data_IF_753738436018
#
_entry.id   IF_753738436018
#
_cell.length_a   1.000
_cell.length_b   1.000
_cell.length_c   1.000
_cell.angle_alpha   90.00
_cell.angle_beta   90.00
_cell.angle_gamma   90.00
#
_symmetry.space_group_name_H-M   'P 1'
#
loop_
_entity.id
_entity.type
_entity.pdbx_description
1 polymer ?
#
# COMPACT_ATOMS: atom_id res chain seq x y z
N UNK A 1 -40.88 -65.14 30.55
CA UNK A 1 -39.44 -65.46 30.16
C UNK A 1 -38.56 -64.15 30.05
N UNK A 2 -37.94 -63.35 31.28
CA UNK A 2 -37.67 -62.34 30.97
C UNK A 2 -36.14 -61.93 30.55
N UNK A 3 -35.75 -61.34 29.37
CA UNK A 3 -34.84 -61.22 28.60
C UNK A 3 -33.79 -60.03 28.74
N UNK A 4 -32.89 -59.47 29.29
CA UNK A 4 -32.55 -58.57 29.91
C UNK A 4 -31.84 -58.12 28.53
N UNK A 5 -31.58 -56.88 28.07
CA UNK A 5 -30.42 -56.16 27.21
C UNK A 5 -29.81 -55.40 27.48
N UNK A 6 -28.39 -55.75 27.20
CA UNK A 6 -27.46 -54.97 28.12
C UNK A 6 -26.92 -54.11 27.30
N UNK A 7 -27.15 -52.90 27.77
CA UNK A 7 -26.38 -51.29 26.86
C UNK A 7 -25.09 -51.36 26.85
N UNK A 8 -24.36 -50.98 26.26
CA UNK A 8 -22.93 -51.04 26.21
C UNK A 8 -22.88 -49.43 26.11
N UNK A 9 -22.58 -48.99 26.85
CA UNK A 9 -21.81 -47.55 26.69
C UNK A 9 -20.55 -47.13 26.32
N UNK A 10 -20.67 -46.83 25.10
CA UNK A 10 -19.35 -45.83 23.91
C UNK A 10 -18.53 -44.77 24.90
N UNK A 11 -17.87 -44.64 25.73
CA UNK A 11 -17.49 -43.51 26.05
C UNK A 11 -16.83 -43.05 25.16
N UNK A 12 -16.90 -41.63 24.51
CA UNK A 12 -16.42 -40.74 23.57
C UNK A 12 -15.10 -40.44 24.65
N UNK A 13 -14.36 -40.65 24.06
CA UNK A 13 -12.95 -39.95 24.38
C UNK A 13 -12.63 -38.63 24.09
N UNK A 14 -12.53 -37.16 24.39
CA UNK A 14 -11.96 -36.45 23.49
C UNK A 14 -11.09 -36.15 22.97
N UNK A 15 -11.36 -36.25 21.25
CA UNK A 15 -10.34 -36.35 20.72
C UNK A 15 -9.65 -34.58 20.83
N UNK A 16 -8.84 -34.72 21.43
CA UNK A 16 -7.69 -33.63 20.91
C UNK A 16 -7.27 -33.22 19.73
N UNK A 17 -7.88 -31.89 19.23
CA UNK A 17 -7.29 -31.82 17.84
C UNK A 17 -6.08 -31.31 18.32
N UNK A 18 -5.05 -32.02 17.24
CA UNK A 18 -3.98 -32.11 17.34
C UNK A 18 -3.82 -30.85 16.08
N UNK A 19 -3.27 -30.12 16.49
CA UNK A 19 -3.31 -28.70 16.41
C UNK A 19 -2.50 -28.64 14.70
N UNK A 20 -2.09 -28.90 13.52
CA UNK A 20 -1.84 -28.77 12.99
C UNK A 20 -0.54 -28.25 12.81
N UNK A 21 0.61 -28.17 12.98
CA UNK A 21 1.56 -26.57 13.04
C UNK A 21 1.45 -26.28 11.73
N UNK A 22 1.23 -24.88 12.46
CA UNK A 22 0.98 -24.17 10.95
C UNK A 22 2.28 -23.79 10.10
N UNK A 23 2.13 -23.46 9.09
CA UNK A 23 3.22 -23.94 8.21
C UNK A 23 4.27 -22.52 8.49
N UNK A 24 5.36 -22.71 8.45
CA UNK A 24 6.35 -21.81 9.05
C UNK A 24 5.92 -20.54 7.87
N UNK A 25 6.16 -19.20 8.32
CA UNK A 25 6.04 -17.98 7.65
C UNK A 25 7.51 -17.34 6.86
N UNK A 26 7.15 -17.78 5.23
CA UNK A 26 8.36 -16.94 4.90
C UNK A 26 7.74 -15.82 4.24
N UNK A 27 8.46 -14.64 3.76
CA UNK A 27 8.53 -13.63 3.38
C UNK A 27 7.45 -13.62 2.32
N UNK A 28 7.95 -13.98 1.33
CA UNK A 28 6.81 -14.04 0.03
C UNK A 28 5.46 -14.78 0.38
N UNK A 29 5.63 -15.87 1.95
CA UNK A 29 3.83 -15.87 1.94
C UNK A 29 3.28 -14.54 3.41
N UNK A 30 3.97 -13.82 3.50
CA UNK A 30 3.36 -12.35 4.30
C UNK A 30 3.19 -11.64 3.25
N UNK A 31 3.90 -11.61 2.63
CA UNK A 31 3.45 -10.63 1.25
C UNK A 31 2.33 -11.04 0.43
N UNK A 32 1.67 -12.22 0.22
CA UNK A 32 0.82 -12.83 -0.36
C UNK A 32 -0.41 -12.70 0.64
N UNK A 33 -0.39 -12.74 1.67
CA UNK A 33 -1.30 -12.49 2.98
C UNK A 33 -1.71 -11.09 2.82
N UNK A 34 -0.71 -10.46 2.86
CA UNK A 34 -0.74 -9.35 3.44
C UNK A 34 -1.56 -8.24 2.22
N UNK A 35 -1.56 -9.20 0.70
CA UNK A 35 -1.96 -8.29 -0.38
C UNK A 35 -3.46 -8.82 -0.49
N UNK A 36 -4.05 -10.43 0.10
CA UNK A 36 -4.93 -10.80 -0.07
C UNK A 36 -6.52 -10.02 1.32
N UNK A 37 -5.66 -9.79 2.28
CA UNK A 37 -6.09 -8.71 3.18
C UNK A 37 -6.70 -7.42 2.93
N UNK A 38 -5.60 -6.68 2.66
CA UNK A 38 -5.27 -5.23 2.14
C UNK A 38 -6.75 -4.61 1.71
N UNK A 39 -7.76 -4.28 2.31
CA UNK A 39 -8.37 -3.06 2.13
C UNK A 39 -8.33 -2.10 1.66
N UNK A 40 -6.99 -1.34 1.29
CA UNK A 40 -6.21 -0.59 0.43
C UNK A 40 -6.63 -1.29 -1.15
N UNK A 41 -6.41 -2.42 -1.20
CA UNK A 41 -6.23 -2.89 -2.84
C UNK A 41 -7.85 -2.90 -3.46
N UNK A 42 -8.79 -3.44 -1.94
CA UNK A 42 -9.74 -3.70 -2.00
C UNK A 42 -10.79 -1.97 -2.75
N UNK A 43 -10.15 -1.35 -1.69
CA UNK A 43 -10.83 -0.24 -2.13
C UNK A 43 -10.38 0.47 -3.62
N UNK A 44 -9.16 0.67 -4.09
CA UNK A 44 -8.62 0.22 -5.41
C UNK A 44 -9.60 -0.04 -6.42
N UNK A 45 -10.00 -1.22 -6.07
CA UNK A 45 -11.03 -2.23 -7.24
C UNK A 45 -11.94 -1.06 -6.86
N UNK A 46 -12.89 -1.21 -5.95
CA UNK A 46 -13.99 -0.11 -5.94
C UNK A 46 -13.88 1.44 -6.60
N UNK A 47 -12.90 1.68 -6.56
CA UNK A 47 -12.74 3.17 -7.59
C UNK A 47 -12.51 2.74 -8.90
N UNK A 48 -11.65 1.62 -9.41
CA UNK A 48 -11.80 1.52 -10.45
C UNK A 48 -13.62 0.95 -11.26
N UNK A 49 -14.65 0.32 -10.50
CA UNK A 49 -15.48 0.28 -11.11
C UNK A 49 -16.44 0.92 -11.16
N UNK A 50 -16.62 1.81 -9.98
CA UNK A 50 -16.57 3.62 -9.85
C UNK A 50 -16.61 4.29 -11.23
N UNK A 51 -14.91 3.92 -11.16
CA UNK A 51 -14.79 5.15 -12.70
C UNK A 51 -14.87 4.39 -13.89
N UNK A 52 -15.29 3.39 -14.23
CA UNK A 52 -15.28 2.54 -15.55
C UNK A 52 -17.34 2.86 -15.45
N UNK A 53 -18.21 2.69 -14.88
CA UNK A 53 -19.87 2.74 -14.69
C UNK A 53 -19.72 4.70 -14.62
N UNK A 54 -18.91 5.59 -13.99
CA UNK A 54 -18.87 7.12 -14.25
C UNK A 54 -18.77 7.30 -16.21
N UNK A 55 -18.10 7.05 -16.50
CA UNK A 55 -17.26 6.46 -18.10
C UNK A 55 -17.98 5.88 -19.27
N UNK A 56 -19.16 5.26 -18.66
CA UNK A 56 -20.07 4.79 -19.35
C UNK A 56 -21.42 6.08 -19.25
N UNK A 57 -21.62 6.61 -18.25
CA UNK A 57 -22.17 7.29 -18.14
C UNK A 57 -21.79 8.47 -18.77
N UNK A 58 -20.65 9.26 -18.85
CA UNK A 58 -20.13 10.32 -19.41
C UNK A 58 -20.12 10.22 -20.89
N UNK A 59 -20.43 8.94 -21.36
CA UNK A 59 -20.21 8.30 -22.96
C UNK A 59 -22.19 8.92 -23.62
N UNK A 60 -22.88 8.71 -22.74
CA UNK A 60 -24.18 8.83 -22.78
C UNK A 60 -24.86 10.07 -23.33
N UNK A 61 -26.07 10.66 -24.13
CA UNK A 61 -26.96 12.07 -24.28
C UNK A 61 -27.42 12.28 -22.70
N UNK A 62 -27.45 13.86 -22.48
CA UNK A 62 -28.40 14.00 -21.63
C UNK A 62 -29.98 13.30 -21.45
N UNK A 63 -30.42 13.06 -20.84
CA UNK A 63 -32.21 12.53 -20.92
C UNK A 63 -33.05 13.62 -21.39
N UNK A 64 -34.15 13.40 -21.84
CA UNK A 64 -35.31 14.11 -22.43
C UNK A 64 -35.99 14.43 -20.94
N UNK A 65 -36.14 15.50 -21.40
CA UNK A 65 -37.09 16.62 -20.45
C UNK A 65 -38.70 16.61 -20.31
N UNK A 66 -39.45 16.18 -20.09
CA UNK A 66 -41.01 15.94 -19.38
C UNK A 66 -41.22 17.47 -19.20
N UNK A 67 -41.87 18.56 -19.80
CA UNK A 67 -42.37 19.80 -19.55
C UNK A 67 -43.93 19.68 -19.50
N UNK A 68 -44.79 20.12 -18.10
CA UNK A 68 -46.33 20.30 -17.97
C UNK A 68 -45.91 21.76 -17.71
N UNK A 69 -47.08 22.18 -18.33
CA UNK A 69 -47.08 23.59 -17.84
C UNK A 69 -48.45 24.01 -17.82
N UNK A 70 -49.09 25.01 -17.13
CA UNK A 70 -50.25 26.01 -17.49
C UNK A 70 -49.74 27.38 -18.00
N UNK A 71 -49.71 27.88 -19.40
CA UNK A 71 -49.24 29.21 -19.67
C UNK A 71 -50.91 30.00 -19.94
N UNK A 72 -49.99 31.15 -19.63
CA UNK A 72 -51.29 32.56 -19.97
C UNK A 72 -52.68 32.47 -18.51
N UNK A 73 -51.97 31.78 -17.44
CA UNK A 73 -53.26 31.92 -16.79
C UNK A 73 -54.08 33.41 -16.49
N UNK A 74 -55.34 33.89 -16.93
CA UNK A 74 -55.31 35.72 -16.50
C UNK A 74 -55.55 35.52 -14.73
N UNK A 75 -54.86 36.79 -14.24
CA UNK A 75 -54.80 36.58 -12.67
C UNK A 75 -55.85 37.80 -12.45
N UNK A 76 -56.49 38.64 -13.15
CA UNK A 76 -57.41 39.25 -13.07
C UNK A 76 -58.46 39.54 -14.03
N UNK A 77 -59.69 40.42 -14.20
CA UNK A 77 -60.76 40.88 -14.89
C UNK A 77 -62.12 39.54 -15.05
N UNK A 78 -62.68 39.57 -15.99
CA UNK A 78 -64.02 38.95 -16.02
C UNK A 78 -63.27 37.00 -16.20
N UNK A 79 -62.14 36.64 -16.54
CA UNK A 79 -62.02 35.22 -16.68
C UNK A 79 -60.67 34.57 -16.00
N UNK A 80 -60.54 35.85 -14.67
CA UNK A 80 -59.86 35.82 -13.73
C UNK A 80 -59.78 34.22 -13.08
N UNK A 81 -58.65 33.59 -13.07
CA UNK A 81 -57.79 32.02 -13.31
C UNK A 81 -59.19 30.76 -13.85
N UNK A 82 -59.44 31.50 -14.75
CA UNK A 82 -60.13 30.51 -15.68
C UNK A 82 -59.05 29.51 -16.86
N UNK A 83 -58.89 28.15 -16.26
CA UNK A 83 -58.21 27.77 -17.41
C UNK A 83 -58.73 26.83 -18.71
N UNK A 84 -60.37 27.42 -19.15
CA UNK A 84 -61.18 27.12 -19.64
C UNK A 84 -61.14 28.03 -20.94
N UNK A 85 -62.32 29.52 -20.21
CA UNK A 85 -62.68 30.34 -20.68
C UNK A 85 -62.50 31.45 -22.15
N UNK A 86 -60.68 31.76 -20.58
CA UNK A 86 -59.77 32.43 -21.55
C UNK A 86 -59.42 32.25 -22.43
N UNK A 87 -59.32 33.06 -23.74
CA UNK A 87 -58.53 32.36 -25.02
C UNK A 87 -57.30 32.53 -25.21
N UNK A 88 -56.50 32.63 -24.49
CA UNK A 88 -55.10 32.66 -23.99
C UNK A 88 -54.18 31.58 -23.16
N UNK A 89 -55.36 31.01 -22.58
CA UNK A 89 -55.15 30.06 -21.98
C UNK A 89 -54.67 28.94 -21.66
N UNK A 90 -53.58 28.35 -21.38
CA UNK A 90 -52.98 27.17 -22.30
C UNK A 90 -52.70 26.08 -21.26
N UNK A 91 -53.05 24.92 -21.53
CA UNK A 91 -52.56 23.39 -20.60
C UNK A 91 -51.80 22.65 -21.24
N UNK A 92 -50.24 22.95 -21.45
CA UNK A 92 -49.06 22.58 -22.13
C UNK A 92 -48.46 21.52 -21.80
N UNK A 93 -47.99 20.03 -22.17
CA UNK A 93 -46.94 19.35 -22.22
C UNK A 93 -46.25 18.94 -23.33
N UNK A 94 -45.03 18.92 -23.23
CA UNK A 94 -44.11 18.68 -24.16
C UNK A 94 -42.78 17.99 -23.39
N UNK A 95 -42.11 17.55 -24.71
CA UNK A 95 -40.41 16.90 -24.18
C UNK A 95 -39.72 17.95 -25.26
N UNK A 96 -38.43 18.34 -24.28
CA UNK A 96 -37.00 18.58 -23.73
C UNK A 96 -36.21 17.84 -24.83
N UNK A 97 -35.02 17.83 -25.64
CA UNK A 97 -34.13 16.92 -25.87
C UNK A 97 -32.97 18.18 -25.71
N UNK A 98 -31.64 18.16 -24.80
CA UNK A 98 -30.27 18.59 -25.76
C UNK A 98 -29.88 18.06 -26.46
N UNK A 99 -29.36 18.76 -27.55
CA UNK A 99 -28.48 17.94 -28.53
C UNK A 99 -27.28 18.54 -28.54
N UNK A 100 -25.91 17.32 -27.44
CA UNK A 100 -25.05 17.74 -26.95
C UNK A 100 -23.84 17.43 -28.57
N UNK A 101 -23.28 18.14 -29.09
CA UNK A 101 -22.29 18.69 -29.75
C UNK A 101 -21.03 16.60 -29.62
N UNK A 102 -21.25 15.72 -30.86
CA UNK A 102 -20.26 14.32 -30.61
C UNK A 102 -18.84 14.84 -30.12
N UNK A 103 -18.21 15.86 -30.73
CA UNK A 103 -17.13 16.36 -29.93
C UNK A 103 -16.97 16.70 -28.44
N UNK A 104 -17.61 17.02 -27.83
CA UNK A 104 -17.99 16.88 -26.36
C UNK A 104 -18.24 16.07 -25.80
N UNK A 105 -19.03 14.90 -26.58
CA UNK A 105 -19.42 13.97 -25.97
C UNK A 105 -17.87 12.70 -25.87
N UNK A 106 -17.64 12.81 -26.83
CA UNK A 106 -15.99 12.17 -26.72
C UNK A 106 -14.99 12.81 -25.98
N UNK A 107 -14.86 14.09 -25.89
CA UNK A 107 -14.03 14.79 -25.30
C UNK A 107 -14.10 13.54 -23.86
N UNK A 108 -15.50 13.93 -22.96
CA UNK A 108 -16.19 13.45 -22.33
C UNK A 108 -15.46 11.84 -21.74
N UNK A 109 -16.39 11.16 -23.06
CA UNK A 109 -16.13 9.62 -22.75
C UNK A 109 -14.11 9.81 -22.89
N UNK A 110 -13.27 10.36 -23.39
CA UNK A 110 -12.37 10.39 -23.40
C UNK A 110 -11.84 10.85 -22.12
N UNK A 111 -12.23 12.07 -21.66
CA UNK A 111 -11.48 12.37 -20.33
C UNK A 111 -11.99 10.83 -18.96
N UNK A 112 -13.02 10.84 -19.02
CA UNK A 112 -13.39 9.28 -18.25
C UNK A 112 -13.07 8.13 -18.39
N UNK A 113 -12.92 7.71 -19.61
CA UNK A 113 -11.99 6.39 -19.90
C UNK A 113 -10.35 6.90 -19.02
N UNK A 114 -9.47 8.55 -19.27
CA UNK A 114 -8.12 8.25 -18.85
C UNK A 114 -8.60 8.55 -16.82
N UNK A 115 -9.77 8.22 -16.49
CA UNK A 115 -9.89 8.50 -15.00
C UNK A 115 -10.06 7.11 -14.56
N UNK A 116 -10.40 5.99 -15.30
CA UNK A 116 -10.26 4.69 -15.37
C UNK A 116 -8.94 4.06 -15.50
N UNK A 117 -7.97 4.65 -16.28
CA UNK A 117 -6.59 3.96 -16.52
C UNK A 117 -5.35 4.93 -15.13
N UNK A 118 -6.12 6.17 -14.71
CA UNK A 118 -5.49 6.40 -13.61
C UNK A 118 -5.51 5.63 -12.27
N UNK A 119 -6.90 5.02 -11.93
CA UNK A 119 -7.41 4.62 -11.37
C UNK A 119 -7.01 3.24 -11.66
N UNK A 120 -6.52 2.33 -12.41
CA UNK A 120 -5.55 0.73 -12.66
C UNK A 120 -4.27 1.52 -11.89
N UNK A 121 -3.62 2.77 -12.64
CA UNK A 121 -2.43 2.77 -12.52
C UNK A 121 -2.09 2.72 -10.23
N UNK A 122 -3.32 3.51 -9.92
CA UNK A 122 -3.58 4.08 -8.67
C UNK A 122 -3.07 2.61 -7.50
N UNK A 123 -4.03 1.59 -8.67
CA UNK A 123 -4.04 0.09 -7.95
C UNK A 123 -2.87 -0.57 -7.72
N UNK A 124 -1.88 -0.11 -8.99
CA UNK A 124 -0.78 -0.96 -9.19
C UNK A 124 0.25 -0.14 -8.11
N UNK A 125 0.21 1.01 -8.06
CA UNK A 125 0.94 1.77 -7.11
C UNK A 125 0.12 0.95 -5.39
N UNK A 126 -0.84 1.15 -5.49
CA UNK A 126 -1.44 0.26 -4.05
C UNK A 126 -0.63 -1.11 -3.19
N UNK A 127 -0.69 -2.10 -4.54
CA UNK A 127 -0.43 -3.36 -4.35
C UNK A 127 1.06 -3.18 -4.27
N UNK A 128 2.08 -2.43 -4.84
CA UNK A 128 3.57 -2.55 -4.35
C UNK A 128 4.21 -2.25 -3.13
N UNK A 129 3.00 -0.78 -2.43
CA UNK A 129 3.61 -0.43 -1.47
C UNK A 129 2.53 -0.90 -0.38
N UNK A 130 2.07 -2.33 -0.49
CA UNK A 130 1.48 -3.14 0.19
C UNK A 130 2.58 -4.47 0.14
N UNK A 131 3.25 -4.36 -0.65
CA UNK A 131 4.02 -5.68 -0.83
C UNK A 131 5.65 -5.24 0.19
N UNK A 132 6.00 -4.11 -0.09
CA UNK A 132 6.95 -3.60 0.30
C UNK A 132 7.06 -3.14 2.13
N UNK A 133 5.72 -2.55 2.16
CA UNK A 133 5.39 -2.53 3.71
C UNK A 133 5.31 -3.59 4.34
N UNK A 134 4.74 -4.43 3.49
CA UNK A 134 4.63 -5.82 4.51
C UNK A 134 6.15 -6.64 4.86
N UNK A 135 6.75 -6.71 3.30
CA UNK A 135 8.10 -6.71 3.59
C UNK A 135 8.98 -6.57 4.64
N UNK A 136 9.11 -5.22 4.79
CA UNK A 136 9.69 -4.60 6.16
C UNK A 136 9.34 -4.78 6.90
N UNK A 137 7.58 -5.35 7.70
CA UNK A 137 7.08 -6.01 8.55
C UNK A 137 8.09 -7.16 9.34
N UNK A 138 8.20 -7.36 7.79
CA UNK A 138 8.31 -9.06 8.63
C UNK A 138 9.41 -9.14 8.60
N UNK A 139 10.47 -8.26 8.08
CA UNK A 139 12.42 -8.43 8.17
C UNK A 139 12.38 -7.58 9.43
N UNK A 140 11.96 -6.51 9.84
CA UNK A 140 11.96 -6.13 11.53
C UNK A 140 11.61 -6.95 12.47
N UNK A 141 10.71 -7.94 12.12
CA UNK A 141 10.59 -9.17 13.53
C UNK A 141 11.87 -9.81 12.91
N UNK A 142 12.05 -10.61 12.00
CA UNK A 142 13.47 -11.20 12.03
C UNK A 142 14.31 -10.89 12.68
N UNK A 143 15.10 -9.62 12.50
CA UNK A 143 16.09 -9.29 13.10
C UNK A 143 15.70 -8.75 14.51
N UNK A 144 14.67 -8.36 14.79
CA UNK A 144 14.25 -8.40 16.39
C UNK A 144 14.54 -9.64 16.96
N UNK A 145 13.75 -10.92 16.56
CA UNK A 145 14.09 -12.44 17.15
C UNK A 145 15.52 -12.36 17.22
N UNK A 146 16.40 -12.43 16.29
CA UNK A 146 17.61 -12.47 15.56
C UNK A 146 18.41 -12.10 17.28
N UNK A 147 18.02 -10.60 17.46
CA UNK A 147 18.84 -9.53 18.20
C UNK A 147 18.54 -10.29 19.78
N UNK A 148 17.05 -10.34 20.34
CA UNK A 148 16.53 -11.21 21.14
C UNK A 148 17.60 -12.56 21.09
N UNK A 149 17.56 -13.38 20.61
CA UNK A 149 18.33 -14.52 21.01
C UNK A 149 20.05 -14.13 21.26
N UNK A 150 20.28 -13.25 20.87
CA UNK A 150 21.89 -12.84 21.05
C UNK A 150 21.94 -12.42 22.07
N UNK A 151 20.63 -11.29 22.37
CA UNK A 151 21.21 -10.69 24.06
C UNK A 151 20.71 -11.83 25.32
N UNK A 152 20.01 -12.51 25.07
CA UNK A 152 19.12 -13.55 25.68
C UNK A 152 20.42 -14.56 26.13
N UNK A 153 21.50 -14.70 25.11
CA UNK A 153 22.77 -15.49 25.54
C UNK A 153 23.56 -14.70 26.31
N UNK A 154 23.82 -13.78 25.68
CA UNK A 154 24.61 -12.94 26.78
C UNK A 154 23.91 -12.87 28.32
N UNK A 155 23.04 -12.94 28.42
CA UNK A 155 22.27 -13.13 29.84
C UNK A 155 22.65 -14.23 31.00
N UNK A 156 22.55 -15.36 29.88
CA UNK A 156 22.94 -16.33 30.17
C UNK A 156 24.18 -16.81 30.85
N UNK A 157 25.28 -16.04 29.48
CA UNK A 157 27.07 -16.11 30.14
C UNK A 157 27.21 -15.31 31.51
N UNK A 158 26.41 -13.60 30.83
CA UNK A 158 26.64 -13.31 32.56
C UNK A 158 26.16 -13.97 33.84
N UNK A 159 25.16 -15.06 34.02
CA UNK A 159 24.46 -15.85 35.47
C UNK A 159 25.92 -16.72 35.40
N UNK A 160 26.55 -17.35 34.31
CA UNK A 160 27.51 -17.80 34.98
C UNK A 160 28.73 -16.70 35.31
N UNK A 161 28.81 -16.28 34.90
CA UNK A 161 30.10 -15.31 35.41
C UNK A 161 29.48 -14.50 36.97
N UNK A 162 28.67 -14.70 37.31
CA UNK A 162 28.09 -13.83 38.96
C UNK A 162 28.43 -15.31 39.47
N UNK A 163 28.28 -16.32 39.04
CA UNK A 163 28.37 -17.37 39.81
C UNK A 163 29.80 -17.87 39.98
N UNK A 164 30.71 -17.97 38.82
CA UNK A 164 32.20 -17.58 38.99
C UNK A 164 32.67 -16.97 39.93
N UNK A 165 32.58 -15.55 39.46
CA UNK A 165 32.66 -14.73 40.88
C UNK A 165 32.22 -14.77 42.20
N UNK A 166 31.34 -15.65 42.17
CA UNK A 166 31.14 -15.95 44.15
C UNK A 166 31.83 -16.98 44.84
N UNK A 167 31.84 -18.35 43.72
CA UNK A 167 33.01 -19.03 43.77
C UNK A 167 34.36 -18.75 44.05
N UNK A 168 35.08 -17.68 43.16
CA UNK A 168 36.00 -17.08 43.16
C UNK A 168 36.00 -16.51 45.10
N UNK A 169 35.15 -15.60 45.30
CA UNK A 169 35.36 -14.47 46.56
C UNK A 169 35.16 -15.79 48.03
N UNK A 170 34.34 -16.75 47.92
CA UNK A 170 34.68 -17.31 48.81
C UNK A 170 35.86 -18.46 48.60
N UNK A 171 36.62 -18.56 47.59
CA UNK A 171 37.84 -19.36 47.93
C UNK A 171 38.88 -18.68 47.90
N UNK A 172 38.75 -16.95 48.63
CA UNK A 172 40.01 -16.01 48.54
C UNK A 172 40.74 -15.83 47.21
N UNK A 173 39.92 -16.20 45.80
CA UNK A 173 40.82 -15.80 44.61
C UNK A 173 40.23 -14.59 44.47
N UNK A 174 39.10 -13.62 44.80
CA UNK A 174 38.60 -12.94 43.87
C UNK A 174 37.79 -11.72 45.39
N UNK A 175 37.60 -10.76 45.05
CA UNK A 175 36.79 -9.54 45.42
C UNK A 175 35.76 -9.54 45.82
N UNK A 176 35.27 -8.87 47.01
CA UNK A 176 33.57 -8.81 47.09
C UNK A 176 33.05 -7.54 45.99
N UNK A 177 33.94 -6.49 45.59
CA UNK A 177 33.76 -5.95 44.07
C UNK A 177 33.35 -6.41 43.37
N UNK A 178 34.24 -7.61 42.80
CA UNK A 178 34.00 -8.55 41.66
C UNK A 178 32.42 -9.12 41.61
N UNK A 179 32.62 -9.56 42.77
CA UNK A 179 30.81 -9.85 43.05
C UNK A 179 29.52 -9.20 42.54
N UNK A 180 29.98 -7.59 42.71
CA UNK A 180 29.24 -6.46 42.56
C UNK A 180 29.03 -6.38 41.19
N UNK A 181 30.46 -5.94 40.97
CA UNK A 181 30.66 -5.90 39.24
C UNK A 181 29.75 -7.04 38.18
N UNK A 182 30.14 -8.12 38.32
CA UNK A 182 29.49 -9.37 37.62
C UNK A 182 27.96 -9.28 38.35
N UNK A 183 27.42 -8.81 38.57
CA UNK A 183 25.81 -8.66 39.45
C UNK A 183 24.99 -7.66 38.69
N UNK A 184 26.00 -6.44 38.51
CA UNK A 184 25.39 -5.10 38.04
C UNK A 184 25.49 -5.92 36.48
N UNK A 185 26.57 -5.94 35.69
CA UNK A 185 26.96 -6.70 34.24
C UNK A 185 25.34 -7.60 34.10
N UNK A 186 25.01 -8.87 35.01
CA UNK A 186 23.75 -9.12 34.95
C UNK A 186 22.57 -9.05 34.93
N UNK A 187 22.70 -7.86 35.73
CA UNK A 187 21.55 -6.59 35.76
C UNK A 187 21.46 -5.24 34.66
N UNK A 188 22.61 -5.26 33.58
CA UNK A 188 22.34 -4.38 32.12
C UNK A 188 21.96 -5.37 31.64
N UNK A 189 22.39 -6.81 31.34
CA UNK A 189 22.09 -7.92 30.35
C UNK A 189 20.82 -8.65 30.35
N UNK A 190 20.17 -8.21 31.55
CA UNK A 190 18.76 -8.40 31.59
C UNK A 190 17.91 -7.56 31.34
N UNK A 191 17.97 -6.48 31.51
CA UNK A 191 17.41 -5.05 30.93
C UNK A 191 17.53 -5.24 29.62
N UNK A 192 18.28 -5.03 29.15
CA UNK A 192 18.47 -5.55 27.63
C UNK A 192 18.00 -6.48 27.02
N UNK A 193 17.57 -7.39 27.85
CA UNK A 193 16.57 -8.86 27.33
C UNK A 193 15.47 -8.40 27.47
N UNK A 194 14.95 -7.82 28.33
CA UNK A 194 13.72 -7.16 28.24
C UNK A 194 13.12 -6.39 27.26
N UNK A 195 14.19 -5.36 27.39
CA UNK A 195 13.90 -4.80 25.60
C UNK A 195 13.84 -5.08 24.56
N UNK A 196 14.56 -6.19 24.12
CA UNK A 196 14.55 -6.77 23.09
C UNK A 196 13.63 -7.38 22.91
N UNK A 197 12.81 -8.62 24.20
CA UNK A 197 11.52 -9.06 24.00
C UNK A 197 9.96 -8.06 23.75
N UNK A 198 10.55 -6.94 24.30
CA UNK A 198 9.01 -5.74 24.03
C UNK A 198 9.36 -5.35 22.33
N UNK A 199 10.65 -5.56 21.94
CA UNK A 199 10.94 -4.86 20.69
C UNK A 199 10.46 -5.98 19.38
N UNK A 200 10.35 -7.76 19.82
CA UNK A 200 9.98 -8.39 19.35
C UNK A 200 8.21 -8.37 19.71
N UNK A 201 8.21 -8.28 20.76
CA UNK A 201 6.27 -8.00 20.40
C UNK A 201 5.45 -7.07 19.99
N UNK A 202 6.68 -5.96 19.53
CA UNK A 202 6.20 -4.93 18.93
C UNK A 202 6.14 -4.85 17.44
N UNK A 203 7.29 -5.89 17.12
CA UNK A 203 7.63 -5.89 15.24
C UNK A 203 6.34 -7.06 14.90
N UNK A 204 5.70 -7.91 16.00
CA UNK A 204 4.74 -9.66 15.87
C UNK A 204 3.66 -8.38 15.40
N UNK A 205 3.47 -7.42 16.33
CA UNK A 205 1.91 -6.69 16.09
C UNK A 205 2.00 -5.45 15.22
N UNK A 206 3.58 -5.26 14.82
CA UNK A 206 3.54 -4.56 13.19
C UNK A 206 3.14 -5.55 11.78
N UNK A 207 3.38 -6.50 12.21
CA UNK A 207 3.54 -7.58 11.23
C UNK A 207 1.87 -7.58 10.85
N UNK A 208 1.34 -7.99 12.60
CA UNK A 208 -0.05 -8.59 12.43
C UNK A 208 -1.07 -7.79 11.74
N UNK A 209 -0.75 -5.87 11.63
CA UNK A 209 -1.71 -5.54 11.01
C UNK A 209 -1.54 -5.54 9.63
N UNK A 210 -0.82 -6.21 9.03
CA UNK A 210 -0.57 -7.15 7.77
C UNK A 210 -0.94 -7.96 7.40
N UNK A 211 -0.79 -8.74 7.98
CA UNK A 211 -1.10 -10.07 8.31
C UNK A 211 -2.14 -11.18 9.06
N UNK A 212 -2.49 -10.75 10.08
CA UNK A 212 -3.69 -10.84 11.66
C UNK A 212 -2.99 -12.18 12.06
N UNK A 213 -3.30 -12.67 12.34
CA UNK A 213 -3.12 -13.59 13.36
C UNK A 213 -2.07 -14.98 12.41
N UNK A 214 -1.47 -14.77 11.11
CA UNK A 214 -0.56 -15.71 11.09
C UNK A 214 0.94 -14.47 11.67
N UNK A 215 0.62 -13.26 11.54
CA UNK A 215 2.05 -12.96 12.65
C UNK A 215 2.48 -13.50 13.23
N UNK A 216 1.85 -14.13 14.06
CA UNK A 216 2.24 -15.38 15.66
C UNK A 216 3.20 -16.53 14.74
N UNK A 217 3.00 -17.23 13.89
CA UNK A 217 3.36 -18.19 13.45
C UNK A 217 5.09 -17.74 13.21
N UNK A 218 5.88 -19.05 13.58
CA UNK A 218 7.11 -19.42 13.29
C UNK A 218 8.07 -18.75 12.01
N UNK A 219 8.77 -17.59 11.93
CA UNK A 219 9.51 -17.42 10.72
C UNK A 219 10.31 -18.51 9.83
N UNK A 220 10.00 -18.54 9.03
CA UNK A 220 11.32 -19.33 7.78
C UNK A 220 11.71 -18.79 6.89
N UNK A 221 13.02 -19.11 6.13
CA UNK A 221 14.12 -18.76 5.42
C UNK A 221 14.85 -17.67 5.73
N UNK A 222 16.07 -17.40 5.63
CA UNK A 222 16.84 -15.96 5.73
C UNK A 222 16.84 -15.27 4.63
N UNK A 223 16.55 -14.21 4.48
CA UNK A 223 16.39 -13.14 3.42
C UNK A 223 17.59 -12.61 2.79
N UNK A 224 17.17 -13.23 1.68
CA UNK A 224 18.46 -12.57 0.33
C UNK A 224 18.35 -11.35 0.13
N UNK A 225 19.25 -11.10 1.04
CA UNK A 225 19.76 -9.54 1.09
C UNK A 225 21.00 -8.60 0.25
N UNK A 226 21.71 -9.81 -0.62
CA UNK A 226 23.19 -9.47 -0.88
C UNK A 226 22.70 -8.91 -2.85
N UNK A 227 21.50 -9.26 -3.42
CA UNK A 227 21.77 -8.20 -4.63
C UNK A 227 20.14 -7.76 -4.83
N UNK A 228 20.59 -6.53 -5.57
CA UNK A 228 19.35 -5.78 -5.86
C UNK A 228 19.06 -5.73 -7.35
N UNK A 229 17.54 -5.16 -7.77
CA UNK A 229 17.14 -5.80 -9.29
C UNK A 229 17.48 -4.46 -10.46
N UNK A 230 18.13 -3.07 -9.30
CA UNK A 230 18.49 -2.12 -9.72
C UNK A 230 19.65 -1.69 -10.32
N UNK A 231 20.22 -1.28 -11.31
CA UNK A 231 21.37 -0.72 -11.79
C UNK A 231 21.15 0.99 -12.14
N UNK A 232 22.33 1.50 -11.21
CA UNK A 232 22.61 2.86 -11.62
C UNK A 232 22.74 3.53 -12.80
N UNK A 233 22.98 2.34 -13.87
CA UNK A 233 23.65 2.87 -15.41
C UNK A 233 21.71 3.18 -16.16
N UNK A 234 21.18 2.53 -15.47
CA UNK A 234 19.48 1.80 -16.19
C UNK A 234 18.37 2.64 -14.98
N UNK A 235 18.98 3.01 -14.45
CA UNK A 235 17.80 3.86 -13.39
C UNK A 235 16.81 4.60 -13.99
N UNK A 236 17.29 5.88 -14.66
CA UNK A 236 16.04 6.14 -15.13
C UNK A 236 15.02 6.08 -16.10
N UNK A 237 15.22 4.71 -16.77
CA UNK A 237 14.40 4.22 -17.82
C UNK A 237 13.67 2.80 -16.51
N UNK A 238 14.48 2.45 -15.74
CA UNK A 238 13.35 1.38 -14.39
C UNK A 238 12.83 2.59 -14.13
N UNK A 239 12.72 3.69 -14.00
CA UNK A 239 11.97 4.35 -12.62
C UNK A 239 11.21 4.90 -13.20
N UNK A 240 11.30 5.16 -14.93
CA UNK A 240 10.06 5.95 -15.58
C UNK A 240 8.84 4.68 -16.09
N UNK A 241 9.62 3.17 -15.34
CA UNK A 241 7.69 1.98 -15.26
C UNK A 241 7.63 2.31 -13.60
N UNK A 242 7.94 2.73 -12.96
CA UNK A 242 7.84 3.11 -11.46
C UNK A 242 6.31 3.20 -11.53
N UNK A 243 5.99 2.64 -10.85
CA UNK A 243 3.99 2.60 -10.56
C UNK A 243 3.75 3.83 -9.95
N UNK A 244 4.09 5.11 -9.14
CA UNK A 244 4.25 6.21 -8.87
C UNK A 244 4.02 7.00 -9.65
N UNK A 245 5.30 6.77 -10.68
CA UNK A 245 5.71 7.63 -11.78
C UNK A 245 4.59 7.96 -13.41
N UNK A 246 4.12 6.27 -13.37
CA UNK A 246 3.13 5.85 -14.13
C UNK A 246 1.71 6.64 -13.75
N UNK A 247 1.78 6.69 -12.46
CA UNK A 247 0.34 6.97 -11.84
C UNK A 247 0.04 8.76 -12.10
N UNK A 248 1.35 9.32 -11.99
CA UNK A 248 1.37 11.16 -12.79
C UNK A 248 1.21 11.40 -13.55
N UNK A 249 1.77 10.04 -14.36
CA UNK A 249 1.59 10.50 -16.14
C UNK A 249 0.33 10.28 -16.36
N UNK A 250 -0.35 9.24 -15.74
CA UNK A 250 -1.88 9.07 -16.13
C UNK A 250 -2.71 10.19 -15.48
N UNK A 251 -2.13 11.16 -14.25
CA UNK A 251 -2.67 12.03 -13.78
C UNK A 251 -2.52 13.65 -15.02
N UNK A 252 -1.25 13.17 -15.50
CA UNK A 252 -1.07 14.24 -16.96
C UNK A 252 -2.03 14.06 -17.82
N UNK A 253 -2.11 12.88 -18.45
CA UNK A 253 -3.36 12.75 -19.38
C UNK A 253 -4.53 12.84 -19.09
N UNK A 254 -4.80 12.48 -17.79
CA UNK A 254 -6.47 12.82 -17.07
C UNK A 254 -6.77 14.72 -17.66
N UNK A 255 -5.48 15.09 -17.00
CA UNK A 255 -5.55 16.39 -17.06
C UNK A 255 -6.06 17.45 -18.24
N UNK A 256 -4.85 16.89 -19.34
CA UNK A 256 -4.66 17.31 -20.56
C UNK A 256 -6.33 16.70 -21.20
N UNK A 257 -6.80 15.42 -21.11
CA UNK A 257 -8.15 15.34 -21.53
C UNK A 257 -9.21 16.51 -20.88
N UNK A 258 -9.16 16.72 -19.57
CA UNK A 258 -10.11 17.83 -19.30
C UNK A 258 -10.03 19.37 -19.65
N UNK A 259 -8.84 19.32 -20.68
CA UNK A 259 -8.81 20.65 -21.36
C UNK A 259 -9.49 20.50 -22.67
N UNK A 260 -9.10 19.17 -23.37
CA UNK A 260 -9.79 19.13 -24.50
C UNK A 260 -11.65 18.91 -23.94
N UNK A 261 -11.97 18.42 -23.39
CA UNK A 261 -13.59 19.20 -22.81
C UNK A 261 -14.06 20.43 -22.65
N UNK A 262 -13.22 21.49 -21.95
CA UNK A 262 -13.29 23.02 -22.08
C UNK A 262 -12.76 23.32 -23.54
N UNK A 263 -12.40 22.54 -24.04
CA UNK A 263 -12.33 23.44 -25.63
C UNK A 263 -13.46 23.05 -26.04
N UNK A 264 -14.24 22.02 -26.45
CA UNK A 264 -15.04 21.70 -26.54
C UNK A 264 -16.57 22.15 -26.94
N UNK A 265 -16.11 22.65 -25.03
CA UNK A 265 -17.42 23.55 -24.08
C UNK A 265 -17.50 24.97 -24.25
N UNK A 266 -16.49 25.16 -25.86
CA UNK A 266 -16.40 26.57 -26.65
C UNK A 266 -17.42 26.67 -27.29
N UNK A 267 -17.98 25.96 -27.22
CA UNK A 267 -19.33 25.29 -28.75
C UNK A 267 -20.24 25.25 -27.87
N UNK A 268 -21.39 26.02 -27.52
CA UNK A 268 -22.44 25.62 -27.15
C UNK A 268 -23.39 24.33 -27.57
N UNK A 269 -24.19 23.93 -26.46
CA UNK A 269 -25.23 22.59 -26.96
C UNK A 269 -26.40 23.60 -27.27
N UNK A 270 -27.36 23.12 -28.22
CA UNK A 270 -28.66 23.45 -28.54
C UNK A 270 -29.60 22.70 -28.38
N UNK A 271 -30.54 22.91 -28.01
CA UNK A 271 -31.86 21.91 -27.82
C UNK A 271 -33.37 22.22 -28.18
N UNK A 272 -33.84 21.05 -28.71
CA UNK A 272 -35.40 20.95 -29.25
C UNK A 272 -36.25 21.00 -28.58
N UNK A 273 -37.41 21.43 -28.35
CA UNK A 273 -38.49 21.66 -27.69
C UNK A 273 -39.54 21.08 -28.66
N UNK A 274 -40.57 20.12 -27.98
CA UNK A 274 -41.57 20.12 -28.71
C UNK A 274 -42.64 20.27 -27.69
N UNK A 275 -44.01 21.16 -28.14
CA UNK A 275 -45.32 21.30 -26.96
C UNK A 275 -46.43 20.87 -27.84
N UNK A 276 -47.48 20.60 -26.99
CA UNK A 276 -48.82 20.54 -27.44
C UNK A 276 -48.90 21.24 -25.94
N UNK A 277 -49.70 21.93 -26.78
CA UNK A 277 -51.16 23.02 -25.59
C UNK A 277 -52.53 22.94 -26.38
N UNK A 278 -53.16 22.47 -25.12
CA UNK A 278 -54.45 22.77 -25.49
C UNK A 278 -55.24 23.79 -24.54
N UNK A 279 -55.73 24.12 -25.87
CA UNK A 279 -56.90 25.49 -25.06
C UNK A 279 -58.35 25.49 -24.48
N UNK A 280 -58.74 26.30 -24.16
CA UNK A 280 -60.57 25.55 -24.07
C UNK A 280 -61.23 25.32 -24.85
N UNK A 281 -62.82 25.35 -24.71
CA UNK A 281 -63.67 24.90 -25.63
C UNK A 281 -63.94 26.24 -26.53
N UNK A 282 -64.04 25.82 -28.06
CA UNK A 282 -63.73 26.59 -28.60
C UNK A 282 -62.72 27.05 -29.46
N UNK A 283 -61.49 26.95 -29.17
CA UNK A 283 -60.48 27.11 -29.54
C UNK A 283 -59.60 25.83 -29.99
N UNK A 284 -58.66 26.35 -31.26
CA UNK A 284 -58.04 25.58 -31.63
C UNK A 284 -56.91 25.33 -30.89
N UNK A 285 -56.09 23.35 -30.72
CA UNK A 285 -55.03 23.67 -29.98
C UNK A 285 -54.11 23.82 -30.88
N UNK A 286 -52.79 24.00 -30.44
CA UNK A 286 -51.26 24.51 -30.76
C UNK A 286 -50.24 23.11 -30.50
N UNK A 287 -48.88 23.46 -31.72
CA UNK A 287 -48.38 22.48 -31.37
C UNK A 287 -46.89 23.58 -31.34
N UNK A 288 -46.16 23.78 -30.61
CA UNK A 288 -45.03 24.52 -30.68
C UNK A 288 -43.55 23.62 -30.59
N UNK A 289 -42.87 24.22 -31.74
CA UNK A 289 -41.76 23.65 -32.30
C UNK A 289 -40.84 24.63 -31.64
N UNK A 290 -39.60 24.60 -30.70
CA UNK A 290 -38.77 25.55 -30.54
C UNK A 290 -37.45 24.99 -30.38
N UNK A 291 -36.31 26.07 -30.83
CA UNK A 291 -35.02 25.40 -31.18
C UNK A 291 -33.98 26.60 -30.14
N UNK A 292 -33.73 26.06 -29.08
CA UNK A 292 -32.61 27.19 -28.28
C UNK A 292 -31.39 26.93 -28.33
N UNK A 293 -30.73 27.88 -29.60
CA UNK A 293 -29.23 28.00 -29.34
C UNK A 293 -28.57 29.15 -28.38
N UNK A 294 -27.79 28.59 -27.38
CA UNK A 294 -26.99 29.65 -26.35
C UNK A 294 -26.15 30.35 -27.05
N UNK A 295 -26.31 31.66 -26.82
CA UNK A 295 -25.38 32.75 -27.98
C UNK A 295 -23.86 33.30 -26.66
N UNK A 296 -23.09 32.86 -27.42
CA UNK A 296 -21.73 32.70 -26.56
C UNK A 296 -21.16 34.08 -26.50
N UNK A 297 -21.42 35.48 -26.42
CA UNK A 297 -21.11 36.61 -26.63
C UNK A 297 -19.93 37.09 -25.67
N UNK A 298 -19.58 36.65 -24.87
CA UNK A 298 -18.46 36.86 -24.07
C UNK A 298 -17.29 36.04 -24.10
N UNK A 299 -16.80 35.32 -25.29
CA UNK A 299 -15.93 33.95 -25.05
C UNK A 299 -14.63 34.18 -24.40
N UNK A 300 -14.06 35.72 -24.17
CA UNK A 300 -13.14 36.32 -24.34
C UNK A 300 -12.96 35.93 -22.26
N UNK A 301 -13.94 36.57 -22.08
CA UNK A 301 -13.99 36.25 -20.62
C UNK A 301 -14.61 35.56 -19.77
N UNK A 302 -15.41 34.28 -20.36
CA UNK A 302 -15.56 32.84 -19.86
C UNK A 302 -15.36 32.13 -20.22
N UNK A 303 -15.28 31.34 -21.48
CA UNK A 303 -14.96 30.27 -22.14
C UNK A 303 -13.29 30.34 -22.44
N UNK A 304 -12.17 31.13 -22.41
CA UNK A 304 -11.01 31.07 -23.22
C UNK A 304 -10.32 31.06 -21.25
N UNK A 305 -11.07 31.90 -20.52
CA UNK A 305 -9.94 31.86 -19.31
C UNK A 305 -10.27 30.52 -18.36
N UNK A 306 -11.83 29.50 -18.95
CA UNK A 306 -11.57 28.34 -18.29
C UNK A 306 -10.58 27.11 -19.03
N UNK A 307 -10.50 27.48 -20.63
CA UNK A 307 -9.65 26.43 -20.99
C UNK A 307 -8.37 26.98 -20.51
N UNK A 308 -7.96 28.03 -20.87
CA UNK A 308 -6.66 28.46 -19.86
C UNK A 308 -6.05 27.96 -18.57
N UNK A 309 -6.82 28.14 -17.94
CA UNK A 309 -7.10 27.48 -16.38
C UNK A 309 -6.97 26.15 -16.31
N UNK A 310 -7.71 25.30 -17.64
CA UNK A 310 -7.54 23.56 -17.52
C UNK A 310 -5.92 23.30 -18.31
N UNK A 311 -5.74 24.43 -19.37
CA UNK A 311 -4.10 24.19 -19.87
C UNK A 311 -2.92 24.29 -18.92
N UNK A 312 -3.27 25.14 -18.02
CA UNK A 312 -2.29 25.70 -16.85
C UNK A 312 -2.30 24.12 -15.72
N UNK A 313 -3.50 23.79 -15.39
CA UNK A 313 -3.30 22.14 -14.79
C UNK A 313 -2.84 21.40 -15.17
N UNK A 314 -2.85 20.77 -16.56
CA UNK A 314 -1.94 20.28 -17.55
C UNK A 314 -0.65 20.23 -17.22
N UNK A 315 -0.25 21.59 -17.68
CA UNK A 315 0.97 21.96 -17.28
C UNK A 315 1.10 21.98 -16.14
N UNK A 316 0.74 21.82 -15.31
CA UNK A 316 1.06 21.82 -13.61
C UNK A 316 1.46 20.59 -13.08
N UNK A 317 0.65 19.29 -13.81
CA UNK A 317 0.85 17.87 -13.38
C UNK A 317 1.87 17.53 -14.19
N UNK A 318 2.15 17.85 -15.74
CA UNK A 318 3.52 17.49 -16.20
C UNK A 318 4.80 17.69 -15.34
N UNK A 319 4.63 19.53 -15.23
CA UNK A 319 5.88 19.77 -13.89
C UNK A 319 6.10 19.10 -13.04
N UNK A 320 5.19 18.08 -11.62
CA UNK A 320 4.73 17.64 -11.08
C UNK A 320 5.31 16.30 -11.46
N UNK A 321 5.15 15.73 -12.19
CA UNK A 321 5.79 14.81 -12.58
C UNK A 321 7.45 14.63 -12.63
N UNK A 322 7.72 15.51 -13.60
CA UNK A 322 9.16 16.09 -13.53
C UNK A 322 9.93 15.97 -12.85
N UNK A 323 9.55 16.70 -11.95
CA UNK A 323 10.29 17.15 -10.32
C UNK A 323 10.13 15.85 -9.75
N UNK A 324 9.07 14.97 -9.57
CA UNK A 324 8.84 13.71 -8.81
C UNK A 324 9.87 12.70 -9.66
N UNK A 325 10.11 12.36 -10.70
CA UNK A 325 11.30 11.75 -11.16
C UNK A 325 12.46 12.02 -11.10
N UNK A 326 12.82 13.01 -10.79
CA UNK A 326 14.05 13.68 -10.19
C UNK A 326 14.32 13.47 -8.72
N UNK A 327 13.32 13.47 -7.73
CA UNK A 327 12.98 13.56 -6.79
C UNK A 327 13.82 12.22 -6.49
N UNK A 328 13.13 10.99 -7.25
CA UNK A 328 12.59 9.36 -7.02
C UNK A 328 14.47 9.24 -7.21
N UNK A 329 14.89 9.93 -8.89
CA UNK A 329 16.35 9.32 -9.18
C UNK A 329 17.24 9.59 -8.06
N UNK A 330 17.43 10.57 -7.50
CA UNK A 330 18.10 11.35 -6.27
C UNK A 330 18.29 10.34 -5.59
N UNK A 331 16.87 10.09 -4.67
CA UNK A 331 16.12 9.00 -3.90
C UNK A 331 17.07 8.23 -3.96
N UNK A 332 16.84 7.04 -4.91
CA UNK A 332 16.84 5.85 -5.02
C UNK A 332 18.11 5.78 -5.22
N UNK A 333 19.32 6.56 -5.79
CA UNK A 333 20.89 6.41 -6.34
C UNK A 333 21.10 6.36 -4.63
N UNK A 334 20.83 7.78 -3.88
CA UNK A 334 21.34 7.76 -2.54
C UNK A 334 20.87 6.19 -1.61
N UNK A 335 20.06 5.55 -2.14
CA UNK A 335 19.62 4.78 -0.96
C UNK A 335 20.55 3.54 -1.56
N UNK A 336 20.91 3.11 -2.81
CA UNK A 336 21.47 2.35 -3.58
C UNK A 336 22.85 2.26 -2.89
N UNK A 337 23.62 3.51 -2.63
CA UNK A 337 24.95 4.19 -2.59
C UNK A 337 24.72 3.54 -0.73
N UNK A 338 23.77 3.95 -0.02
CA UNK A 338 23.79 3.40 1.53
C UNK A 338 23.64 2.01 1.86
N UNK A 339 23.04 1.11 0.83
CA UNK A 339 22.90 -0.41 0.63
C UNK A 339 24.54 -1.10 0.31
N UNK A 340 25.26 -0.54 -0.92
CA UNK A 340 26.55 -0.88 -1.21
C UNK A 340 27.18 -0.54 0.12
N UNK A 341 27.22 0.58 0.84
CA UNK A 341 27.60 0.95 2.00
C UNK A 341 27.98 0.18 3.04
N UNK A 342 26.43 -0.27 3.22
CA UNK A 342 25.93 -1.06 4.45
C UNK A 342 26.91 -2.79 4.52
N UNK A 343 26.66 -3.09 2.81
CA UNK A 343 26.87 -4.45 2.87
C UNK A 343 28.97 -4.62 2.75
N UNK A 344 29.14 -3.37 2.31
CA UNK A 344 30.93 -3.24 2.93
C UNK A 344 31.21 -3.16 4.22
N UNK A 345 30.10 -2.34 4.87
CA UNK A 345 30.64 -2.69 6.12
C UNK A 345 30.01 -3.94 7.06
N UNK A 346 29.20 -4.86 6.86
CA UNK A 346 28.59 -6.19 6.95
C UNK A 346 29.96 -7.09 6.92
N UNK A 347 30.27 -7.11 5.55
CA UNK A 347 31.49 -7.90 5.54
C UNK A 347 32.83 -7.40 6.36
N UNK A 348 33.06 -6.31 6.16
CA UNK A 348 34.29 -6.13 7.79
C UNK A 348 33.47 -6.54 9.02
N UNK A 349 32.60 -6.55 9.75
CA UNK A 349 32.14 -6.75 10.82
C UNK A 349 32.20 -8.43 10.78
N UNK A 350 31.57 -9.00 9.78
CA UNK A 350 31.70 -10.24 9.75
C UNK A 350 33.25 -11.25 9.79
N UNK A 351 33.85 -10.84 8.72
CA UNK A 351 35.65 -10.77 8.46
C UNK A 351 36.68 -10.51 9.54
N UNK A 352 35.88 -9.43 10.40
CA UNK A 352 37.24 -8.93 10.69
C UNK A 352 36.95 -8.68 12.60
N UNK A 353 36.06 -7.80 12.56
CA UNK A 353 35.86 -7.13 13.86
C UNK A 353 34.97 -8.24 14.46
N UNK A 354 33.89 -8.93 14.49
CA UNK A 354 33.44 -9.76 15.69
C UNK A 354 34.98 -10.80 15.70
N UNK A 355 35.31 -11.61 14.56
CA UNK A 355 35.81 -12.61 15.06
C UNK A 355 37.35 -11.78 16.21
N UNK A 356 37.59 -10.78 16.29
CA UNK A 356 38.69 -10.12 17.31
C UNK A 356 37.98 -9.88 18.68
N UNK A 357 37.21 -9.74 18.04
CA UNK A 357 36.50 -9.65 19.43
C UNK A 357 36.09 -10.81 20.24
N UNK A 358 35.92 -11.47 19.77
CA UNK A 358 35.67 -13.04 20.43
C UNK A 358 36.70 -13.79 20.47
N UNK A 359 38.14 -13.44 19.84
CA UNK A 359 39.32 -14.02 20.19
C UNK A 359 40.28 -12.79 21.61
N UNK A 360 39.57 -11.79 21.27
CA UNK A 360 40.12 -11.08 22.43
C UNK A 360 39.02 -11.64 24.23
N UNK A 361 38.08 -11.84 23.78
CA UNK A 361 36.92 -12.60 24.81
C UNK A 361 37.28 -13.47 25.65
N UNK A 362 37.94 -14.52 24.50
CA UNK A 362 38.61 -15.45 24.42
C UNK A 362 39.53 -15.87 25.66
N UNK A 363 40.85 -14.58 24.96
CA UNK A 363 41.70 -14.77 26.15
C UNK A 363 41.74 -13.96 26.99
N UNK A 364 40.72 -12.71 26.97
CA UNK A 364 40.77 -12.41 28.17
C UNK A 364 40.12 -13.20 29.88
N UNK A 365 38.98 -14.66 29.14
CA UNK A 365 38.70 -15.32 29.86
C UNK A 365 39.59 -16.22 30.13
N UNK A 366 40.68 -16.64 29.65
CA UNK A 366 41.76 -17.69 29.94
C UNK A 366 43.18 -16.97 30.86
N UNK A 367 42.92 -15.72 30.57
CA UNK A 367 43.95 -14.62 31.66
C UNK A 367 43.40 -14.72 32.84
N UNK A 368 41.82 -14.14 33.17
CA UNK A 368 40.92 -14.28 34.51
C UNK A 368 41.36 -15.85 35.10
N UNK A 369 41.35 -16.82 34.38
CA UNK A 369 40.76 -18.07 35.03
C UNK A 369 42.67 -18.52 35.73
N UNK A 370 43.48 -17.95 34.87
CA UNK A 370 45.24 -17.97 34.99
C UNK A 370 45.46 -16.96 36.26
N UNK A 371 44.83 -16.42 36.52
CA UNK A 371 45.10 -15.17 37.98
C UNK A 371 45.94 -13.80 36.87
N UNK A 372 46.47 -14.09 36.03
CA UNK A 372 46.80 -12.91 35.04
C UNK A 372 45.83 -11.58 34.66
N UNK A 373 44.53 -11.37 34.72
CA UNK A 373 44.14 -10.65 34.45
C UNK A 373 42.42 -10.43 35.53
N UNK A 374 42.24 -9.12 35.52
CA UNK A 374 41.11 -8.84 36.74
C UNK A 374 39.93 -9.34 35.95
N UNK A 375 38.48 -9.57 36.98
CA UNK A 375 37.19 -9.75 36.28
C UNK A 375 37.15 -9.15 35.79
N UNK A 376 37.01 -7.30 35.67
CA UNK A 376 36.82 -6.36 35.17
C UNK A 376 37.41 -6.38 33.84
N UNK A 377 38.29 -6.81 33.37
CA UNK A 377 39.32 -7.13 31.92
C UNK A 377 38.49 -7.72 31.12
N UNK A 378 38.02 -8.80 32.00
CA UNK A 378 37.16 -10.02 31.06
C UNK A 378 36.00 -9.63 30.79
N UNK A 379 35.31 -8.67 31.79
CA UNK A 379 34.11 -7.91 31.29
C UNK A 379 33.89 -7.18 30.71
N UNK A 380 35.19 -6.76 30.17
CA UNK A 380 35.27 -5.24 29.51
C UNK A 380 35.07 -6.16 27.81
N UNK A 381 36.41 -6.57 28.01
CA UNK A 381 36.55 -7.65 26.48
C UNK A 381 34.68 -8.65 26.25
N UNK A 382 33.89 -8.99 27.18
CA UNK A 382 32.58 -9.68 26.75
C UNK A 382 31.75 -8.49 26.50
N UNK A 383 31.55 -7.56 26.80
CA UNK A 383 30.86 -6.49 26.37
C UNK A 383 31.18 -6.07 24.84
N UNK A 384 32.74 -5.80 24.90
CA UNK A 384 32.74 -5.33 23.13
C UNK A 384 32.46 -6.49 22.05
N UNK A 385 32.59 -7.88 22.56
CA UNK A 385 32.40 -8.94 21.61
C UNK A 385 30.67 -8.81 21.56
N UNK A 386 29.94 -8.73 22.60
CA UNK A 386 28.68 -8.57 22.18
C UNK A 386 28.05 -6.95 21.98
N UNK A 387 28.74 -5.91 22.09
CA UNK A 387 28.17 -4.69 21.06
C UNK A 387 28.82 -5.00 19.60
N UNK A 388 29.51 -5.54 19.26
CA UNK A 388 30.25 -5.45 18.04
C UNK A 388 29.47 -6.65 17.17
N UNK A 389 28.98 -7.84 17.98
CA UNK A 389 27.73 -8.79 17.47
C UNK A 389 26.70 -8.31 17.19
N UNK A 390 25.74 -7.20 18.07
CA UNK A 390 24.47 -6.25 18.27
C UNK A 390 24.83 -5.20 17.00
N UNK A 391 25.70 -4.46 16.85
CA UNK A 391 26.15 -3.66 15.96
C UNK A 391 26.13 -4.02 14.28
N UNK A 392 26.50 -5.95 14.31
CA UNK A 392 26.34 -5.94 12.77
C UNK A 392 24.95 -6.51 12.79
N UNK A 393 23.91 -7.15 13.60
CA UNK A 393 22.69 -7.46 13.37
C UNK A 393 21.74 -6.25 13.38
N UNK A 394 22.05 -4.97 13.72
CA UNK A 394 21.40 -3.66 13.65
C UNK A 394 21.92 -3.12 11.52
N UNK A 395 23.08 -3.40 11.30
CA UNK A 395 23.51 -3.13 10.02
C UNK A 395 23.29 -4.16 9.03
N UNK A 396 22.80 -5.42 9.48
CA UNK A 396 21.94 -6.45 8.49
C UNK A 396 20.78 -5.67 8.57
N UNK A 397 19.81 -5.69 9.45
CA UNK A 397 18.39 -5.05 9.32
C UNK A 397 18.49 -3.85 8.05
N UNK A 398 19.56 -2.92 8.84
CA UNK A 398 19.51 -1.33 8.20
C UNK A 398 19.77 -2.24 6.23
N UNK A 399 20.61 -2.67 6.07
CA UNK A 399 20.77 -3.49 4.63
C UNK A 399 19.30 -3.97 4.19
N UNK A 400 18.48 -4.84 4.56
CA UNK A 400 17.62 -5.72 4.55
C UNK A 400 16.62 -4.85 4.28
N UNK A 401 16.44 -3.63 5.48
CA UNK A 401 15.09 -2.54 5.17
C UNK A 401 15.48 -1.76 3.39
N UNK A 402 16.71 -1.28 3.55
CA UNK A 402 17.13 -0.77 2.21
C UNK A 402 17.02 -1.46 0.40
N UNK A 403 17.49 -2.90 1.29
CA UNK A 403 16.82 -3.94 0.16
C UNK A 403 15.60 -4.39 0.09
N UNK A 404 14.64 -4.10 0.59
CA UNK A 404 12.97 -4.40 0.69
C UNK A 404 12.77 -3.40 -0.15
N UNK A 405 13.19 -2.18 0.04
CA UNK A 405 12.84 -0.71 -0.44
C UNK A 405 13.03 -0.80 -1.76
N UNK A 406 14.37 -1.05 -2.14
CA UNK A 406 15.11 -1.03 -3.94
C UNK A 406 14.34 -2.49 -4.62
N UNK A 407 14.42 -3.37 -3.89
CA UNK A 407 13.68 -4.90 -4.59
C UNK A 407 12.49 -4.73 -4.98
N UNK A 408 11.12 -4.07 -3.81
CA UNK A 408 9.70 -4.01 -4.61
C UNK A 408 9.26 -2.54 -5.41
N UNK A 409 10.40 -1.79 -5.78
CA UNK A 409 10.07 -0.44 -5.97
C UNK A 409 8.71 -0.90 -7.51
N UNK A 410 9.55 -1.51 -8.23
CA UNK A 410 8.66 -2.30 -9.53
C UNK A 410 8.27 -3.67 -9.67
N UNK A 411 7.95 -4.31 -8.09
CA UNK A 411 7.64 -5.93 -8.10
C UNK A 411 6.14 -5.57 -8.45
N UNK A 412 5.08 -5.65 -9.69
CA UNK A 412 4.41 -6.58 -10.19
C UNK A 412 4.90 -7.31 -10.68
N UNK A 413 4.45 -8.54 -10.50
CA UNK A 413 4.34 -9.66 -10.81
C UNK A 413 3.50 -10.09 -11.54
N UNK A 414 4.23 -10.51 -13.15
CA UNK A 414 3.86 -11.26 -14.04
C UNK A 414 3.14 -12.58 -14.02
N UNK A 415 2.04 -11.33 -13.97
CA UNK A 415 -0.11 -12.17 -13.79
C UNK A 415 0.07 -13.11 -15.69
N UNK A 416 0.70 -12.73 -16.48
CA UNK A 416 0.94 -13.17 -17.32
C UNK A 416 1.70 -14.68 -17.62
N UNK A 417 2.66 -15.06 -16.68
CA UNK A 417 3.24 -16.29 -17.08
C UNK A 417 2.45 -17.28 -15.74
N UNK A 418 1.29 -16.65 -14.70
CA UNK A 418 1.12 -17.98 -14.58
C UNK A 418 -0.07 -18.41 -15.18
N UNK A 419 -0.97 -17.82 -16.05
CA UNK A 419 -1.75 -18.15 -17.09
C UNK A 419 -1.47 -19.38 -18.58
N UNK A 420 0.03 -19.46 -18.88
CA UNK A 420 0.26 -19.77 -19.91
C UNK A 420 1.05 -21.41 -19.30
N UNK A 421 1.52 -21.65 -18.46
CA UNK A 421 2.17 -22.88 -17.60
C UNK A 421 0.76 -23.64 -17.21
N UNK A 422 -0.85 -23.16 -17.49
CA UNK A 422 -2.06 -24.70 -17.47
C UNK A 422 -2.82 -24.78 -18.43
N UNK A 423 -1.95 -24.35 -19.98
CA UNK A 423 -2.92 -24.63 -21.14
C UNK A 423 -1.96 -25.63 -21.76
N UNK A 424 -0.98 -25.97 -21.60
CA UNK A 424 -0.27 -26.87 -22.17
C UNK A 424 -0.16 -28.42 -21.84
N UNK A 425 -0.92 -28.98 -20.66
CA UNK A 425 -0.49 -30.18 -20.03
C UNK A 425 -1.83 -31.10 -20.33
N UNK A 426 -2.59 -30.48 -21.55
CA UNK A 426 -4.24 -30.82 -21.82
C UNK A 426 -4.13 -31.71 -23.35
N UNK A 427 -3.17 -31.81 -23.80
CA UNK A 427 -2.85 -31.98 -25.17
C UNK A 427 -2.03 -33.20 -25.18
N UNK A 428 -1.95 -34.45 -25.05
CA UNK A 428 -1.72 -35.27 -25.15
C UNK A 428 -2.45 -36.50 -24.87
N UNK A 429 -2.47 -37.40 -25.95
CA UNK A 429 -3.29 -38.86 -26.03
C UNK A 429 -4.96 -38.67 -25.78
N UNK A 430 -5.51 -39.37 -27.34
CA UNK A 430 -6.69 -39.50 -27.16
C UNK A 430 -6.19 -41.05 -28.29
N UNK A 431 -6.83 -42.74 -28.43
CA UNK A 431 -6.12 -43.39 -29.76
C UNK A 431 -6.95 -42.97 -30.95
#
# INVERSE_FOLDING_TARGET
MIALGAAALLALAPGGTVRAAEPPLTLAEAQRLATLRSKQVEASDLVISASKDLALAAAERPDPIAKIGLENLPIDGPERFSVQRDFMTMRSVGVMQEITRPTKLRARATQSEQAVRLAQAQKAQALVAVRRDSALAWLDRYYAELLEQTVLHQVEVARLDVTAAEAGYRGGHGTAADVLAARAALAEAEDLGADASREVRGAKLALARWIGEAAENPLAGQPAIDTIPLHKHTLDAQLAEHPEILALQRREELARAAAEVARADRHPDWSVEFMYSQRGIGYSNMVTLELTVPLEIRRAYRQNPKLAAKLAEASQAKAEREDMLRAHSAQISAMIDAWDSAGERRERYRSSIIPLAADRSVAARAAYRGGKASLSDLLLAQRAEIDARLKSLQLEQSAARLWAQLTFLNSIPDVANAATTSVDSDRGELP
#
